data_IF_960148936089
#
_entry.id   IF_960148936089
#
_cell.length_a   1.000
_cell.length_b   1.000
_cell.length_c   1.000
_cell.angle_alpha   90.00
_cell.angle_beta   90.00
_cell.angle_gamma   90.00
#
_symmetry.space_group_name_H-M   'P 1'
#
loop_
_entity.id
_entity.type
_entity.pdbx_description
1 polymer ?
#
# COMPACT_ATOMS: atom_id res chain seq x y z
N UNK A 1 -1.60 21.05 51.21
CA UNK A 1 -1.42 22.00 49.81
C UNK A 1 0.02 21.22 49.15
N UNK A 2 0.75 20.30 49.67
CA UNK A 2 1.54 19.66 49.12
C UNK A 2 1.51 18.46 48.32
N UNK A 3 0.30 17.93 48.09
CA UNK A 3 0.11 16.61 47.24
C UNK A 3 -0.03 17.18 45.73
N UNK A 4 0.09 18.63 45.44
CA UNK A 4 -0.33 19.04 44.38
C UNK A 4 0.93 19.53 43.58
N UNK A 5 1.95 20.04 44.68
CA UNK A 5 3.69 20.19 44.23
C UNK A 5 4.07 19.33 43.40
N UNK A 6 4.09 18.03 44.37
CA UNK A 6 4.93 17.19 43.47
C UNK A 6 4.67 16.53 42.24
N UNK A 7 3.29 16.29 41.66
CA UNK A 7 3.11 16.27 39.99
C UNK A 7 3.83 17.90 39.11
N UNK A 8 3.85 18.84 39.32
CA UNK A 8 4.06 20.22 39.09
C UNK A 8 5.32 20.12 38.60
N UNK A 9 6.38 19.78 39.65
CA UNK A 9 7.68 19.66 39.96
C UNK A 9 8.22 18.76 38.96
N UNK A 10 7.59 17.56 39.21
CA UNK A 10 7.99 16.30 37.98
C UNK A 10 7.38 16.33 36.90
N UNK A 11 6.69 17.96 36.48
CA UNK A 11 6.38 17.92 35.11
C UNK A 11 7.26 19.07 34.78
N UNK A 12 8.21 19.90 35.70
CA UNK A 12 8.89 20.47 35.23
C UNK A 12 10.14 20.26 35.06
N UNK A 13 10.52 19.30 35.79
CA UNK A 13 11.64 18.48 35.84
C UNK A 13 11.51 17.40 34.28
N UNK A 14 10.39 17.06 33.79
CA UNK A 14 10.58 15.41 32.96
C UNK A 14 10.74 17.12 31.90
N UNK A 15 9.99 17.80 31.71
CA UNK A 15 10.16 19.06 30.34
C UNK A 15 11.31 19.53 29.87
N UNK A 16 12.00 19.80 31.35
CA UNK A 16 13.72 20.46 31.43
C UNK A 16 14.53 19.65 30.79
N UNK A 17 14.63 18.29 31.52
CA UNK A 17 15.17 17.26 31.19
C UNK A 17 15.05 16.98 29.44
N UNK A 18 13.89 16.67 29.47
CA UNK A 18 13.14 16.41 27.71
C UNK A 18 14.04 17.21 26.74
N UNK A 19 13.57 18.86 26.73
CA UNK A 19 14.07 19.53 25.67
C UNK A 19 15.98 19.95 26.37
N UNK A 20 16.32 19.71 27.42
CA UNK A 20 18.04 19.75 27.54
C UNK A 20 18.69 18.62 27.27
N UNK A 21 18.01 17.50 26.60
CA UNK A 21 18.40 16.13 26.34
C UNK A 21 18.22 16.19 24.88
N UNK A 22 16.96 16.78 24.11
CA UNK A 22 16.33 16.86 22.94
C UNK A 22 17.88 18.13 21.94
N UNK A 23 18.23 18.91 22.50
CA UNK A 23 19.55 19.79 22.02
C UNK A 23 20.88 19.37 22.26
N UNK A 24 20.91 18.28 23.69
CA UNK A 24 22.08 17.83 23.67
C UNK A 24 22.89 16.64 23.07
N UNK A 25 21.43 15.84 22.29
CA UNK A 25 21.46 14.78 21.22
C UNK A 25 21.36 15.10 20.09
N UNK A 26 21.15 16.30 20.06
CA UNK A 26 20.82 16.69 18.35
C UNK A 26 22.32 16.75 17.74
N UNK A 27 22.50 15.81 16.40
CA UNK A 27 23.01 15.23 15.35
C UNK A 27 23.91 16.41 14.92
N UNK A 28 24.86 17.08 15.16
CA UNK A 28 25.50 18.12 14.43
C UNK A 28 25.48 17.77 12.92
N UNK A 29 24.82 18.64 11.74
CA UNK A 29 24.61 18.64 10.91
C UNK A 29 26.15 18.23 9.75
N UNK A 30 26.44 17.36 9.43
CA UNK A 30 27.51 17.07 8.58
C UNK A 30 28.39 18.08 7.59
N UNK A 31 28.67 19.35 7.70
CA UNK A 31 29.24 19.74 6.78
C UNK A 31 30.94 19.85 5.90
N UNK A 32 30.29 19.65 4.64
CA UNK A 32 31.32 20.24 3.58
C UNK A 32 31.21 20.59 2.62
N UNK A 33 31.37 21.97 2.91
CA UNK A 33 31.87 23.09 2.04
C UNK A 33 31.50 23.24 0.57
N UNK A 34 31.42 24.20 0.17
CA UNK A 34 31.78 25.17 -0.30
C UNK A 34 30.74 26.33 -1.25
N UNK A 35 30.72 27.84 -0.98
CA UNK A 35 29.64 28.52 -1.67
C UNK A 35 29.23 29.41 -0.93
N UNK A 36 29.73 30.72 -0.85
CA UNK A 36 29.27 31.68 0.04
C UNK A 36 28.14 32.33 -0.71
N UNK A 37 27.21 33.00 0.09
CA UNK A 37 26.75 34.56 0.24
C UNK A 37 25.90 34.62 1.08
N UNK A 38 25.90 35.67 2.73
CA UNK A 38 25.55 36.48 3.41
C UNK A 38 25.02 37.82 2.94
N UNK A 39 24.00 37.47 3.43
CA UNK A 39 23.12 39.12 4.02
C UNK A 39 21.64 38.98 4.74
N UNK A 40 21.53 39.35 6.05
CA UNK A 40 20.35 39.26 6.92
C UNK A 40 19.34 40.14 5.79
N UNK A 41 18.22 40.03 6.53
CA UNK A 41 17.36 39.43 7.75
C UNK A 41 16.19 40.76 8.08
N UNK A 42 15.35 40.91 8.95
CA UNK A 42 13.99 40.66 9.19
C UNK A 42 12.83 41.47 9.03
N UNK A 43 11.64 41.43 9.43
CA UNK A 43 11.37 39.84 10.32
C UNK A 43 9.17 39.47 10.28
N UNK A 44 9.47 38.39 11.01
CA UNK A 44 8.02 37.16 11.07
C UNK A 44 6.99 37.27 10.98
N UNK A 45 6.61 35.97 10.68
CA UNK A 45 5.69 35.28 11.21
C UNK A 45 5.47 33.56 11.07
N UNK A 46 5.73 33.08 12.31
CA UNK A 46 5.63 32.32 12.11
C UNK A 46 4.76 31.52 11.70
N UNK A 47 4.38 30.23 10.68
CA UNK A 47 3.56 29.27 11.12
C UNK A 47 3.74 28.20 10.25
N UNK A 48 3.61 27.09 11.03
CA UNK A 48 4.79 25.63 11.53
C UNK A 48 3.67 24.85 10.18
N UNK A 49 3.95 24.97 8.51
CA UNK A 49 3.84 23.59 8.02
C UNK A 49 5.17 23.40 7.11
N UNK A 50 5.59 22.03 7.90
CA UNK A 50 6.79 21.34 7.21
C UNK A 50 5.95 20.78 6.03
N UNK A 51 7.42 21.09 4.94
CA UNK A 51 6.51 20.32 3.70
C UNK A 51 6.58 18.56 3.62
N UNK A 52 5.48 18.14 3.78
CA UNK A 52 5.62 16.64 3.39
C UNK A 52 5.74 16.61 2.31
N UNK A 53 6.95 15.98 1.83
CA UNK A 53 7.81 15.69 0.47
C UNK A 53 6.14 15.16 -0.29
N UNK A 54 6.44 15.77 -1.31
CA UNK A 54 5.70 15.98 -2.89
C UNK A 54 5.93 14.65 -3.10
N UNK A 55 5.44 12.96 -2.78
CA UNK A 55 6.15 11.78 -3.46
C UNK A 55 5.38 12.01 -4.34
N UNK A 56 5.87 12.85 -5.65
CA UNK A 56 5.30 12.27 -7.13
C UNK A 56 4.18 11.08 -7.76
N UNK A 57 2.97 11.24 -7.53
CA UNK A 57 2.43 10.02 -7.86
C UNK A 57 2.39 9.58 -8.90
N UNK A 58 3.17 8.94 -9.22
CA UNK A 58 3.41 8.26 -10.68
C UNK A 58 2.67 7.32 -11.31
N UNK A 59 1.57 6.49 -10.10
CA UNK A 59 0.60 5.66 -10.75
C UNK A 59 -0.80 6.20 -10.19
N UNK A 60 -1.65 5.30 -11.11
CA UNK A 60 -3.25 5.10 -10.59
C UNK A 60 -3.58 3.80 -10.14
N UNK A 61 -4.33 3.76 -8.95
CA UNK A 61 -5.07 2.27 -8.63
C UNK A 61 -6.11 2.64 -9.11
N UNK A 62 -6.30 1.37 -10.12
CA UNK A 62 -8.05 1.35 -10.20
C UNK A 62 -8.44 0.51 -9.86
N UNK A 63 -9.76 0.26 -9.10
CA UNK A 63 -10.44 -1.28 -8.91
C UNK A 63 -11.45 -1.54 -9.76
N UNK A 64 -11.23 -2.91 -9.63
CA UNK A 64 -11.85 -3.54 -10.66
C UNK A 64 -13.38 -3.65 -10.23
N UNK A 65 -14.12 -3.90 -10.83
CA UNK A 65 -15.69 -3.79 -10.67
C UNK A 65 -16.25 -4.71 -10.27
N UNK A 66 -16.81 -5.07 -9.22
CA UNK A 66 -17.18 -6.01 -8.79
C UNK A 66 -16.53 -7.00 -8.19
N UNK A 67 -16.70 -8.09 -7.26
CA UNK A 67 -15.53 -9.02 -6.75
C UNK A 67 -15.95 -10.36 -7.85
N UNK A 68 -14.81 -11.10 -7.69
CA UNK A 68 -14.81 -12.32 -8.74
C UNK A 68 -15.15 -13.91 -7.45
N UNK A 69 -15.71 -14.19 -7.53
CA UNK A 69 -16.74 -15.58 -7.30
C UNK A 69 -15.81 -16.59 -8.19
N UNK A 70 -15.04 -17.82 -7.06
CA UNK A 70 -14.52 -18.95 -8.00
C UNK A 70 -14.86 -20.05 -7.05
N UNK A 71 -15.70 -20.85 -7.67
CA UNK A 71 -15.94 -22.35 -6.64
C UNK A 71 -14.29 -23.12 -6.82
N UNK A 72 -14.29 -23.68 -5.47
CA UNK A 72 -13.10 -24.55 -5.29
C UNK A 72 -14.18 -26.02 -5.51
N UNK A 73 -13.76 -27.12 -6.29
CA UNK A 73 -14.31 -28.26 -6.62
C UNK A 73 -13.21 -29.33 -6.11
N UNK A 74 -13.64 -30.23 -5.01
CA UNK A 74 -12.92 -31.53 -4.69
C UNK A 74 -14.02 -32.85 -4.69
N UNK A 75 -13.45 -33.46 -5.43
CA UNK A 75 -14.35 -34.49 -5.50
C UNK A 75 -15.57 -34.68 -6.55
N UNK A 76 -15.64 -34.00 -7.02
CA UNK A 76 -17.07 -33.54 -7.72
C UNK A 76 -17.92 -32.71 -7.57
N UNK A 77 -17.46 -31.81 -6.11
CA UNK A 77 -18.58 -31.03 -5.39
C UNK A 77 -17.83 -29.98 -5.12
N UNK A 78 -18.56 -29.09 -4.98
CA UNK A 78 -18.23 -27.76 -4.73
C UNK A 78 -17.93 -27.31 -2.43
N UNK A 79 -16.50 -27.81 -2.60
CA UNK A 79 -16.22 -27.52 -1.28
C UNK A 79 -15.89 -26.63 -0.48
N UNK A 80 -15.22 -25.36 -1.47
CA UNK A 80 -15.96 -23.85 -1.01
C UNK A 80 -16.00 -23.00 -2.13
N UNK A 81 -16.69 -21.82 -1.95
CA UNK A 81 -16.32 -20.47 -2.34
C UNK A 81 -15.41 -19.40 -2.04
N UNK A 82 -14.30 -19.16 -2.89
CA UNK A 82 -13.27 -17.54 -2.92
C UNK A 82 -14.09 -16.57 -3.20
N UNK A 83 -13.89 -15.74 -2.61
CA UNK A 83 -14.46 -14.37 -3.21
C UNK A 83 -12.93 -13.16 -3.03
N UNK A 84 -12.66 -12.68 -4.31
CA UNK A 84 -11.74 -11.91 -4.47
C UNK A 84 -12.00 -10.37 -4.81
N UNK A 85 -11.01 -9.30 -4.23
CA UNK A 85 -11.18 -8.15 -4.88
C UNK A 85 -10.14 -7.56 -5.41
N UNK A 86 -10.24 -7.55 -6.68
CA UNK A 86 -8.50 -7.11 -6.86
C UNK A 86 -8.65 -4.96 -7.90
N UNK A 87 -7.33 -5.27 -7.74
CA UNK A 87 -7.02 -3.64 -8.19
C UNK A 87 -5.77 -3.52 -8.79
N UNK A 88 -5.76 -2.79 -10.05
CA UNK A 88 -4.80 -3.09 -10.74
C UNK A 88 -3.84 -1.51 -10.60
N UNK A 89 -2.55 -1.96 -10.69
CA UNK A 89 -1.58 -0.67 -10.42
C UNK A 89 -1.21 -0.05 -11.52
N UNK A 90 -1.64 1.50 -12.33
CA UNK A 90 -1.50 1.54 -13.50
C UNK A 90 -0.54 3.11 -13.54
N UNK A 91 -0.23 3.15 -15.04
CA UNK A 91 0.47 4.42 -14.96
C UNK A 91 -0.45 5.50 -14.97
N UNK A 92 0.07 7.03 -14.57
CA UNK A 92 -0.68 8.08 -13.81
C UNK A 92 -1.99 8.84 -15.44
N UNK A 93 -3.11 8.51 -15.17
CA UNK A 93 -3.72 9.42 -15.48
C UNK A 93 -4.41 8.38 -16.94
N UNK A 94 -3.76 6.96 -16.99
CA UNK A 94 -4.38 6.10 -17.91
C UNK A 94 -5.71 5.21 -16.98
N UNK A 95 -6.18 5.37 -16.26
CA UNK A 95 -7.15 4.52 -15.41
C UNK A 95 -8.44 4.36 -16.20
N UNK A 96 -9.17 5.21 -17.06
CA UNK A 96 -10.29 5.23 -18.08
C UNK A 96 -10.12 4.05 -18.97
N UNK A 97 -8.36 3.67 -19.68
CA UNK A 97 -8.36 2.82 -20.71
C UNK A 97 -8.68 1.41 -19.73
N UNK A 98 -8.65 0.95 -18.34
CA UNK A 98 -8.98 -0.55 -18.09
C UNK A 98 -10.39 -0.38 -17.88
N UNK A 99 -10.78 0.70 -17.65
CA UNK A 99 -12.05 0.42 -17.68
C UNK A 99 -13.01 0.52 -19.12
N UNK A 100 -12.60 0.99 -20.53
CA UNK A 100 -12.74 0.04 -21.87
C UNK A 100 -12.28 -0.98 -21.96
N UNK A 101 -11.30 -1.71 -21.16
CA UNK A 101 -10.77 -3.44 -21.42
C UNK A 101 -11.57 -4.22 -20.65
N UNK A 102 -12.10 -3.79 -19.54
CA UNK A 102 -12.62 -4.51 -18.58
C UNK A 102 -12.94 -5.80 -18.48
N UNK A 103 -13.92 -5.75 -19.64
CA UNK A 103 -14.73 -7.33 -19.46
C UNK A 103 -13.72 -8.16 -20.78
N UNK A 104 -12.59 -7.82 -20.89
CA UNK A 104 -11.66 -9.12 -21.29
C UNK A 104 -10.34 -9.04 -20.47
N UNK A 105 -10.39 -8.11 -19.53
CA UNK A 105 -9.75 -8.16 -18.10
C UNK A 105 -10.26 -9.18 -17.10
N UNK A 106 -11.51 -8.92 -17.56
CA UNK A 106 -12.39 -10.04 -16.17
C UNK A 106 -12.54 -11.75 -16.83
N UNK A 107 -12.63 -11.47 -17.96
CA UNK A 107 -12.49 -12.96 -18.57
C UNK A 107 -11.25 -13.55 -18.34
N UNK A 108 -10.41 -13.06 -18.84
CA UNK A 108 -8.77 -13.59 -18.47
C UNK A 108 -8.69 -13.73 -17.21
N UNK A 109 -9.06 -12.80 -16.36
CA UNK A 109 -8.70 -12.93 -14.66
C UNK A 109 -9.44 -14.40 -13.90
N UNK A 110 -10.52 -14.42 -14.40
CA UNK A 110 -11.53 -15.41 -13.97
C UNK A 110 -10.62 -16.89 -14.33
N UNK A 111 -10.48 -16.89 -15.38
CA UNK A 111 -9.55 -18.13 -16.05
C UNK A 111 -8.24 -18.26 -15.29
N UNK A 112 -7.47 -17.09 -15.18
CA UNK A 112 -6.26 -17.58 -14.21
C UNK A 112 -6.37 -18.39 -12.66
N UNK A 113 -8.15 -17.34 -12.01
CA UNK A 113 -8.56 -17.77 -10.87
C UNK A 113 -8.83 -19.34 -10.69
N UNK A 114 -9.93 -19.54 -11.95
CA UNK A 114 -10.22 -21.15 -12.34
C UNK A 114 -9.18 -21.98 -12.46
N UNK A 115 -8.26 -21.89 -12.94
CA UNK A 115 -6.69 -22.94 -13.27
C UNK A 115 -6.34 -22.52 -11.74
N UNK A 116 -6.52 -21.68 -10.71
CA UNK A 116 -5.28 -21.40 -9.80
C UNK A 116 -6.25 -22.54 -8.38
N UNK A 117 -7.37 -22.37 -8.98
CA UNK A 117 -8.20 -23.41 -8.08
C UNK A 117 -8.38 -24.58 -8.20
N UNK A 118 -8.46 -25.42 -9.67
CA UNK A 118 -8.09 -26.45 -10.03
C UNK A 118 -6.77 -27.15 -9.98
N UNK A 119 -5.79 -25.99 -9.81
CA UNK A 119 -4.68 -26.89 -9.43
C UNK A 119 -4.16 -27.06 -7.42
N UNK A 120 -5.23 -26.07 -7.07
CA UNK A 120 -5.36 -26.18 -5.53
C UNK A 120 -4.89 -25.17 -4.65
N UNK A 121 -4.94 -24.06 -5.72
CA UNK A 121 -3.63 -22.61 -4.58
C UNK A 121 -4.50 -22.24 -3.98
N UNK A 122 -5.95 -22.64 -3.51
CA UNK A 122 -7.14 -22.29 -2.81
C UNK A 122 -7.51 -22.99 -1.54
N UNK A 123 -6.54 -24.65 -1.38
CA UNK A 123 -6.78 -25.23 -0.61
C UNK A 123 -5.46 -25.21 0.61
N UNK A 124 -6.54 -25.69 1.81
CA UNK A 124 -5.32 -25.66 2.66
C UNK A 124 -4.96 -24.31 3.20
N UNK A 125 -3.54 -23.81 3.25
CA UNK A 125 -3.10 -22.11 3.76
C UNK A 125 -2.93 -21.90 2.69
N UNK A 126 -4.14 -21.25 2.01
CA UNK A 126 -4.41 -20.26 0.62
C UNK A 126 -3.73 -18.97 0.95
N UNK A 127 -3.70 -18.37 1.69
CA UNK A 127 -3.27 -16.71 1.91
C UNK A 127 -1.57 -17.11 2.22
N UNK A 128 -0.84 -18.35 1.97
CA UNK A 128 1.08 -18.57 1.89
C UNK A 128 1.20 -17.96 1.48
N UNK A 129 2.59 -17.23 1.37
CA UNK A 129 3.08 -16.21 0.23
C UNK A 129 3.58 -16.49 -1.01
N UNK A 130 4.18 -18.05 -1.05
CA UNK A 130 4.70 -18.60 -2.46
C UNK A 130 2.74 -18.96 -3.05
N UNK A 131 1.70 -19.23 -2.87
CA UNK A 131 0.92 -18.92 -3.48
C UNK A 131 0.19 -18.12 -3.80
N UNK A 132 0.06 -17.16 -3.06
CA UNK A 132 -0.51 -15.85 -4.00
C UNK A 132 0.88 -14.94 -4.63
N UNK A 133 1.88 -15.24 -4.36
CA UNK A 133 3.20 -14.94 -5.60
C UNK A 133 2.50 -15.38 -7.04
N UNK A 134 2.58 -16.93 -6.82
CA UNK A 134 1.77 -17.12 -8.28
C UNK A 134 1.03 -16.82 -9.05
N UNK A 135 -0.77 -16.77 -7.75
CA UNK A 135 -1.42 -16.14 -8.85
C UNK A 135 -1.45 -15.01 -9.24
N UNK A 136 -0.24 -13.66 -8.08
CA UNK A 136 -0.34 -12.35 -8.68
C UNK A 136 0.31 -12.05 -9.99
N UNK A 137 1.58 -13.52 -10.36
CA UNK A 137 1.71 -13.36 -11.45
C UNK A 137 1.16 -13.48 -12.82
N UNK A 138 0.79 -14.74 -12.41
CA UNK A 138 -0.48 -15.30 -13.51
C UNK A 138 -1.30 -13.93 -13.60
N UNK A 139 -2.37 -12.96 -12.36
CA UNK A 139 -3.17 -12.60 -13.50
C UNK A 139 -1.95 -11.15 -14.11
N UNK A 140 -0.86 -10.57 -13.19
CA UNK A 140 -0.28 -9.43 -13.55
C UNK A 140 0.07 -9.66 -15.35
N UNK A 141 0.15 -11.41 -15.89
CA UNK A 141 0.78 -11.40 -17.39
C UNK A 141 -0.87 -11.33 -18.00
N UNK A 142 -1.34 -11.66 -17.39
CA UNK A 142 -2.99 -11.44 -18.36
C UNK A 142 -3.06 -10.29 -18.58
N UNK A 143 -3.36 -9.21 -17.24
CA UNK A 143 -3.30 -7.70 -17.19
C UNK A 143 -2.00 -7.05 -18.30
N UNK A 144 -1.20 -7.21 -18.26
CA UNK A 144 -0.01 -7.06 -19.29
C UNK A 144 -0.64 -7.26 -20.96
N UNK A 145 -0.81 -8.44 -20.69
CA UNK A 145 -1.43 -8.94 -22.62
C UNK A 145 -2.36 -8.11 -23.12
N UNK A 146 -3.25 -7.78 -22.05
CA UNK A 146 -4.82 -6.84 -22.16
C UNK A 146 -4.31 -5.49 -22.52
N UNK A 147 -3.79 -4.56 -21.39
CA UNK A 147 -3.27 -3.69 -21.52
C UNK A 147 -2.01 -3.75 -21.97
N UNK A 148 -1.14 -3.91 -21.94
CA UNK A 148 0.05 -3.20 -22.47
C UNK A 148 1.30 -3.24 -21.43
N UNK A 149 1.76 -2.44 -21.59
CA UNK A 149 3.12 -1.90 -20.59
C UNK A 149 2.69 -0.93 -19.54
N UNK A 150 1.42 -0.81 -19.31
CA UNK A 150 0.36 0.75 -18.13
C UNK A 150 0.14 0.19 -17.14
N UNK A 151 0.47 -1.26 -17.54
CA UNK A 151 -0.10 -2.02 -16.34
C UNK A 151 1.33 -2.38 -15.35
N UNK A 152 2.00 -1.87 -14.09
CA UNK A 152 2.90 -2.19 -13.62
C UNK A 152 2.58 -3.57 -12.47
N UNK A 153 1.25 -3.70 -11.50
CA UNK A 153 1.09 -5.06 -10.78
C UNK A 153 -0.41 -5.30 -10.90
N UNK A 154 -0.75 -6.10 -10.21
CA UNK A 154 -2.00 -6.81 -10.16
C UNK A 154 -2.09 -6.60 -8.23
N UNK A 155 -3.03 -5.85 -7.61
CA UNK A 155 -3.30 -5.98 -5.84
C UNK A 155 -4.20 -6.73 -5.99
N UNK A 156 -4.21 -7.49 -4.98
CA UNK A 156 -5.63 -8.67 -4.29
C UNK A 156 -5.71 -7.67 -3.22
N UNK A 157 -6.89 -7.38 -3.02
CA UNK A 157 -7.75 -6.17 -1.82
C UNK A 157 -7.75 -6.82 -1.19
N UNK A 158 -8.69 -8.08 -1.29
CA UNK A 158 -9.48 -8.64 -0.25
C UNK A 158 -9.88 -10.09 -0.86
N UNK A 159 -9.00 -11.53 0.21
CA UNK A 159 -9.58 -12.29 -0.28
C UNK A 159 -10.66 -13.11 0.87
N UNK A 160 -11.73 -13.89 0.15
CA UNK A 160 -12.81 -14.44 1.56
C UNK A 160 -12.60 -15.54 0.75
N UNK A 161 -12.53 -16.80 1.57
CA UNK A 161 -13.10 -18.22 1.53
C UNK A 161 -13.92 -18.61 2.18
N UNK A 162 -15.02 -19.14 1.68
CA UNK A 162 -16.53 -19.59 2.84
C UNK A 162 -16.44 -21.38 2.15
N UNK A 163 -16.01 -22.16 3.66
CA UNK A 163 -16.52 -23.20 3.21
C UNK A 163 -17.65 -23.67 2.90
N UNK A 164 -18.25 -25.22 2.79
CA UNK A 164 -19.70 -25.35 2.37
C UNK A 164 -20.19 -26.65 3.37
#
# INVERSE_FOLDING_TARGET
>A
MLRKLLPILLALVGLGAGLGAGIALKPEPEGETSGAEEVCAPPATAEHDAPAGEEEVTHDYVKMNNQFVVPVVEGGRVSALVILSISLEVKLATGEQVYQREPKLRDGFLQVLFDHANAGGFRGAFTEANNMTVLRHALLEVAQKVLGPMVSDVLIVDIVRQDS
#
